data_IF_911279770295
#
_entry.id   IF_911279770295
#
_cell.length_a   1.000
_cell.length_b   1.000
_cell.length_c   1.000
_cell.angle_alpha   90.00
_cell.angle_beta   90.00
_cell.angle_gamma   90.00
#
_symmetry.space_group_name_H-M   'P 1'
#
loop_
_entity.id
_entity.type
_entity.pdbx_description
1 polymer ?
#
# COMPACT_ATOMS: atom_id res chain seq x y z
N UNK A 1 5.33 -22.06 1.42
CA UNK A 1 6.33 -21.64 0.05
C UNK A 1 5.86 -22.20 -1.14
N UNK A 2 5.45 -23.56 -1.33
CA UNK A 2 4.71 -24.04 -2.55
C UNK A 2 3.59 -23.41 -2.94
N UNK A 3 2.61 -23.48 -2.14
CA UNK A 3 1.37 -22.31 -2.18
C UNK A 3 1.12 -21.12 -2.42
N UNK A 4 2.60 -20.11 -1.89
CA UNK A 4 2.97 -18.86 -2.44
C UNK A 4 3.41 -18.56 -3.70
N UNK A 5 4.07 -19.53 -4.30
CA UNK A 5 4.45 -19.47 -5.88
C UNK A 5 3.23 -20.50 -6.86
N UNK A 6 2.41 -21.30 -6.42
CA UNK A 6 1.56 -21.40 -7.12
C UNK A 6 0.03 -21.16 -7.83
N UNK A 7 -0.26 -20.95 -6.06
CA UNK A 7 -1.57 -19.87 -5.61
C UNK A 7 -1.43 -18.68 -6.06
N UNK A 8 -0.68 -17.69 -5.72
CA UNK A 8 -0.60 -16.83 -5.64
C UNK A 8 0.47 -15.86 -6.44
N UNK A 9 1.05 -16.47 -7.00
CA UNK A 9 2.53 -16.16 -8.07
C UNK A 9 3.50 -15.36 -7.19
N UNK A 10 3.50 -15.92 -5.91
CA UNK A 10 4.50 -14.85 -4.90
C UNK A 10 6.04 -16.04 -5.24
N UNK A 11 7.09 -15.24 -5.44
CA UNK A 11 8.43 -16.17 -5.37
C UNK A 11 9.32 -14.88 -4.32
N UNK A 12 9.88 -15.32 -3.70
CA UNK A 12 11.38 -15.05 -3.79
C UNK A 12 12.82 -15.72 -3.87
N UNK A 13 13.85 -14.98 -4.22
CA UNK A 13 15.47 -15.89 -4.36
C UNK A 13 16.16 -14.61 -4.01
N UNK A 14 16.79 -14.93 -2.84
CA UNK A 14 18.24 -13.93 -2.23
C UNK A 14 16.94 -12.57 -1.76
N UNK A 15 17.18 -11.37 -2.36
CA UNK A 15 17.01 -10.27 -1.58
C UNK A 15 16.00 -10.16 -2.60
N UNK A 16 16.07 -11.00 -4.01
CA UNK A 16 14.41 -10.42 -4.31
C UNK A 16 13.12 -10.89 -4.04
N UNK A 17 12.12 -10.02 -4.56
CA UNK A 17 10.68 -10.39 -4.51
C UNK A 17 10.20 -10.22 -5.61
N UNK A 18 9.19 -11.35 -6.25
CA UNK A 18 8.56 -11.14 -7.45
C UNK A 18 6.86 -11.42 -6.88
N UNK A 19 5.74 -10.92 -7.70
CA UNK A 19 4.88 -10.76 -7.77
C UNK A 19 4.07 -11.02 -9.17
N UNK A 20 4.02 -11.88 -9.52
CA UNK A 20 3.14 -12.26 -11.10
C UNK A 20 1.59 -11.30 -10.82
N UNK A 21 1.27 -10.48 -11.77
CA UNK A 21 0.02 -10.26 -11.77
C UNK A 21 -1.46 -11.61 -11.71
N UNK A 22 -1.23 -12.44 -12.67
CA UNK A 22 -2.01 -13.66 -12.42
C UNK A 22 -1.34 -14.85 -12.47
N UNK A 23 -1.48 -15.75 -11.37
CA UNK A 23 -1.28 -16.61 -11.24
C UNK A 23 -1.53 -17.72 -12.13
N UNK A 24 -0.81 -18.93 -11.84
CA UNK A 24 -1.00 -20.35 -12.54
C UNK A 24 -1.82 -20.86 -11.81
N UNK A 25 -2.26 -20.35 -10.55
CA UNK A 25 -3.93 -20.81 -9.94
C UNK A 25 -5.23 -20.10 -10.32
N UNK A 26 -4.69 -19.08 -10.96
CA UNK A 26 -6.10 -18.01 -12.15
C UNK A 26 -6.20 -16.93 -10.57
N UNK A 27 -5.24 -16.33 -9.40
CA UNK A 27 -5.22 -15.90 -8.79
C UNK A 27 -4.71 -14.06 -9.17
N UNK A 28 -5.76 -13.18 -9.42
CA UNK A 28 -5.34 -11.89 -9.51
C UNK A 28 -5.13 -10.93 -8.90
N UNK A 29 -3.67 -10.55 -8.44
CA UNK A 29 -3.19 -9.85 -8.16
C UNK A 29 -2.60 -10.19 -6.06
N UNK A 30 -1.85 -9.13 -5.70
CA UNK A 30 -1.56 -9.75 -4.26
C UNK A 30 -0.95 -8.56 -3.51
N UNK A 31 -1.02 -8.91 -2.11
CA UNK A 31 -0.71 -7.84 -1.35
C UNK A 31 0.16 -8.49 -0.03
N UNK A 32 1.79 -7.87 0.25
CA UNK A 32 2.15 -8.64 0.76
C UNK A 32 2.59 -7.19 2.07
N UNK A 33 3.11 -8.12 3.55
CA UNK A 33 3.74 -7.30 4.22
C UNK A 33 4.98 -7.86 4.67
N UNK A 34 5.80 -6.94 5.21
CA UNK A 34 7.29 -7.57 5.97
C UNK A 34 7.17 -7.88 7.52
N UNK A 35 7.35 -9.15 7.35
CA UNK A 35 7.19 -9.46 8.93
C UNK A 35 9.09 -8.82 9.15
N UNK A 36 8.74 -8.73 10.69
CA UNK A 36 10.04 -8.92 11.67
C UNK A 36 10.66 -10.61 11.51
N UNK A 37 11.76 -10.03 12.12
CA UNK A 37 12.11 -11.65 12.12
C UNK A 37 11.73 -12.55 13.18
N UNK A 38 10.89 -11.72 14.30
CA UNK A 38 9.95 -12.88 14.90
C UNK A 38 8.98 -13.74 14.28
N UNK A 39 8.44 -13.44 13.12
CA UNK A 39 7.62 -13.43 12.31
C UNK A 39 5.69 -13.82 12.87
N UNK A 40 5.81 -12.69 14.49
CA UNK A 40 4.82 -13.04 15.03
C UNK A 40 4.38 -11.32 14.57
N UNK A 41 5.00 -10.23 14.37
CA UNK A 41 4.70 -8.83 14.33
C UNK A 41 5.37 -8.37 12.74
N UNK A 42 4.17 -7.37 12.01
CA UNK A 42 5.50 -6.83 11.09
C UNK A 42 6.44 -5.78 11.31
N UNK A 43 7.29 -5.80 10.31
CA UNK A 43 8.61 -4.84 10.39
C UNK A 43 7.62 -3.23 10.31
N UNK A 44 8.26 -2.71 11.44
CA UNK A 44 7.71 -1.21 12.32
C UNK A 44 9.48 -0.46 11.43
N UNK A 45 8.68 0.55 10.29
CA UNK A 45 9.73 1.12 10.61
C UNK A 45 9.61 2.39 10.57
N UNK A 46 10.88 3.39 11.40
CA UNK A 46 10.84 4.74 11.96
C UNK A 46 11.48 5.19 11.09
N UNK A 47 10.95 6.22 9.94
CA UNK A 47 11.26 6.61 8.48
C UNK A 47 11.98 8.44 9.04
N UNK A 48 11.46 8.96 9.84
CA UNK A 48 12.09 10.35 10.07
C UNK A 48 13.70 10.30 10.44
N UNK A 49 13.98 11.50 9.46
CA UNK A 49 15.33 11.59 9.71
C UNK A 49 15.99 9.97 9.10
N UNK A 50 15.68 9.86 8.18
CA UNK A 50 16.09 8.41 7.21
C UNK A 50 15.97 8.04 5.78
N UNK A 51 17.02 7.27 5.13
CA UNK A 51 16.58 6.84 3.87
C UNK A 51 16.33 5.89 3.63
N UNK A 52 14.94 4.97 2.85
CA UNK A 52 14.88 3.72 2.53
C UNK A 52 15.25 3.56 0.79
N UNK A 53 15.39 2.64 0.28
CA UNK A 53 15.71 2.39 -0.75
C UNK A 53 15.27 1.06 -1.19
N UNK A 54 15.19 0.93 -2.36
CA UNK A 54 15.04 -0.75 -3.12
C UNK A 54 15.04 -0.55 -4.74
N UNK A 55 15.33 -1.47 -5.34
CA UNK A 55 15.70 -2.11 -6.81
C UNK A 55 14.29 -2.65 -6.97
N UNK A 56 13.50 -1.53 -8.43
CA UNK A 56 12.41 -2.42 -8.62
C UNK A 56 12.77 -2.19 -10.63
N UNK A 57 12.15 -3.78 -10.59
CA UNK A 57 11.53 -3.48 -12.22
C UNK A 57 10.38 -4.13 -12.57
N UNK A 58 10.27 -2.99 -12.95
CA UNK A 58 8.89 -2.90 -13.93
C UNK A 58 8.20 -3.28 -15.12
N UNK A 59 9.75 -3.58 -15.90
CA UNK A 59 9.81 -3.52 -17.04
C UNK A 59 8.56 -4.20 -18.58
N UNK A 60 7.99 -5.35 -17.85
CA UNK A 60 6.93 -5.96 -17.66
C UNK A 60 5.32 -5.46 -17.72
N UNK A 61 5.30 -4.33 -16.85
CA UNK A 61 3.93 -3.80 -16.17
C UNK A 61 3.41 -3.24 -17.31
N UNK A 62 2.27 -3.37 -17.98
CA UNK A 62 2.01 -2.67 -19.32
C UNK A 62 0.97 -1.65 -18.58
N UNK A 63 -0.10 -0.56 -18.78
CA UNK A 63 -0.89 0.42 -18.79
C UNK A 63 -1.83 -0.56 -18.40
N UNK A 64 -2.23 0.41 -16.82
CA UNK A 64 -3.88 -0.36 -16.22
C UNK A 64 -2.80 -1.57 -14.97
N UNK A 65 -2.26 -1.72 -15.01
CA UNK A 65 -1.37 -2.32 -14.02
C UNK A 65 -0.36 -1.36 -13.06
N UNK A 66 -0.21 -1.79 -12.05
CA UNK A 66 0.17 -1.04 -10.73
C UNK A 66 1.09 -1.70 -9.59
N UNK A 67 2.54 -1.69 -9.73
CA UNK A 67 3.04 -2.68 -9.31
C UNK A 67 3.44 -1.43 -8.07
N UNK A 68 3.04 -1.65 -6.93
CA UNK A 68 3.45 -1.04 -5.46
C UNK A 68 3.93 -1.03 -4.16
N UNK A 69 4.97 -0.23 -3.82
CA UNK A 69 5.31 -0.01 -2.46
C UNK A 69 4.91 1.23 -1.74
N UNK A 70 4.34 0.59 -0.69
CA UNK A 70 4.05 1.99 -0.19
C UNK A 70 3.89 1.11 2.02
N UNK A 71 3.88 2.10 2.49
CA UNK A 71 3.75 2.13 3.39
C UNK A 71 2.41 2.83 4.20
N UNK A 72 2.14 1.88 5.73
CA UNK A 72 0.70 2.19 5.80
C UNK A 72 0.60 1.80 7.76
N UNK A 73 -0.35 3.05 8.52
CA UNK A 73 0.37 2.85 10.08
C UNK A 73 -0.64 1.98 10.86
N UNK A 74 -0.76 0.64 10.36
CA UNK A 74 -0.90 -0.39 10.95
C UNK A 74 -0.42 -1.31 11.96
N UNK A 75 -1.27 -1.70 13.51
CA UNK A 75 -0.85 -2.17 14.09
C UNK A 75 0.10 -3.24 13.82
N UNK A 76 1.72 -3.33 14.62
CA UNK A 76 2.26 -4.05 14.10
C UNK A 76 2.28 -5.54 14.12
N UNK A 77 0.98 -6.05 15.33
CA UNK A 77 0.82 -7.20 15.47
C UNK A 77 -0.82 -7.64 14.92
N UNK A 78 -0.91 -6.93 13.94
CA UNK A 78 -2.09 -6.97 13.24
C UNK A 78 -3.50 -6.32 13.89
N UNK A 79 -3.22 -5.80 14.81
CA UNK A 79 -4.47 -5.55 15.49
C UNK A 79 -4.83 -6.59 16.59
N UNK A 80 -4.36 -7.78 16.74
CA UNK A 80 -4.40 -8.74 18.36
C UNK A 80 -4.70 -7.92 19.70
N UNK A 81 -3.38 -7.18 20.20
CA UNK A 81 -3.78 -6.76 21.35
C UNK A 81 -4.96 -6.17 21.28
N UNK A 82 -5.68 -4.98 19.93
CA UNK A 82 -6.62 -4.10 20.16
C UNK A 82 -7.78 -4.69 19.97
N UNK A 83 -7.73 -6.38 19.42
CA UNK A 83 -9.05 -6.23 19.00
C UNK A 83 -9.39 -8.16 19.46
N UNK A 84 -9.62 -8.24 20.73
CA UNK A 84 -9.91 -9.73 21.09
C UNK A 84 -10.40 -10.67 20.09
N UNK A 85 -11.31 -10.21 19.29
CA UNK A 85 -12.07 -11.53 17.91
C UNK A 85 -10.63 -11.82 17.11
N UNK A 86 -9.75 -10.91 16.79
CA UNK A 86 -8.87 -11.49 16.13
C UNK A 86 -7.75 -12.28 16.96
N UNK A 87 -7.59 -13.38 16.46
CA UNK A 87 -6.66 -14.51 16.46
C UNK A 87 -5.17 -15.35 15.80
N UNK A 88 -5.35 -14.17 14.43
CA UNK A 88 -4.72 -14.44 13.93
C UNK A 88 -3.13 -13.30 13.75
N UNK A 89 -3.57 -12.60 13.76
CA UNK A 89 -2.34 -11.39 13.67
C UNK A 89 -1.45 -11.02 12.63
N UNK A 90 -0.33 -10.68 12.36
CA UNK A 90 0.58 -10.12 11.64
C UNK A 90 0.85 -11.42 10.73
N UNK A 91 1.18 -12.26 11.80
CA UNK A 91 1.59 -13.78 10.61
C UNK A 91 0.08 -14.35 10.09
N UNK A 92 -0.70 -14.11 10.03
CA UNK A 92 -1.73 -13.94 8.81
C UNK A 92 -2.04 -12.90 7.88
N UNK A 93 -1.28 -11.85 8.36
CA UNK A 93 -2.02 -10.71 7.09
C UNK A 93 -2.89 -10.02 7.59
N UNK A 94 -3.72 -9.84 9.26
CA UNK A 94 -4.87 -9.32 9.46
C UNK A 94 -4.36 -7.66 9.83
N UNK A 95 -5.57 -6.32 9.81
CA UNK A 95 -5.29 -5.33 10.05
C UNK A 95 -5.50 -4.10 9.35
N UNK A 96 -5.25 -4.58 7.87
CA UNK A 96 -5.26 -3.94 6.99
C UNK A 96 -5.96 -2.54 6.97
N UNK A 97 -5.28 -1.65 6.48
CA UNK A 97 -5.44 0.14 6.55
C UNK A 97 -5.25 0.65 4.91
N UNK A 98 -5.65 1.77 4.87
CA UNK A 98 -4.90 2.34 4.61
C UNK A 98 -5.85 3.99 3.95
N UNK A 99 -5.06 5.05 3.26
CA UNK A 99 -5.75 6.20 3.37
C UNK A 99 -7.52 6.02 2.49
N UNK A 100 -7.44 5.01 1.65
CA UNK A 100 -8.77 5.20 0.84
C UNK A 100 -9.85 4.77 2.09
N UNK A 101 -9.62 4.06 2.68
CA UNK A 101 -10.68 3.55 3.66
C UNK A 101 -11.46 2.70 3.13
N UNK A 102 -10.50 1.47 2.88
CA UNK A 102 -10.95 0.23 1.90
C UNK A 102 -11.65 -0.66 2.65
N UNK A 103 -13.48 -0.61 1.78
CA UNK A 103 -14.76 -1.42 2.31
C UNK A 103 -14.74 -2.70 1.31
N UNK A 104 -13.47 -3.28 1.20
CA UNK A 104 -13.17 -4.40 0.47
C UNK A 104 -12.65 -5.39 1.70
N UNK A 105 -12.01 -4.87 2.82
CA UNK A 105 -11.28 -6.01 3.53
C UNK A 105 -12.04 -6.44 4.64
N UNK A 106 -12.13 -7.85 4.49
CA UNK A 106 -12.94 -8.88 4.81
C UNK A 106 -13.17 -9.11 6.49
N UNK A 107 -12.03 -8.82 6.85
CA UNK A 107 -12.29 -9.09 8.50
C UNK A 107 -11.71 -7.28 9.07
N UNK A 108 -11.92 -6.58 9.86
CA UNK A 108 -11.62 -5.35 10.31
C UNK A 108 -12.43 -5.25 11.88
N UNK A 109 -11.00 -4.93 12.42
CA UNK A 109 -11.06 -4.61 13.87
C UNK A 109 -11.13 -6.09 14.48
N UNK A 110 -11.15 -6.94 13.81
CA UNK A 110 -11.43 -8.36 14.66
C UNK A 110 -12.80 -9.24 14.68
N UNK A 111 -13.47 -8.62 13.53
CA UNK A 111 -14.82 -8.80 13.35
C UNK A 111 -14.97 -9.20 11.36
N UNK A 112 -15.66 -10.08 11.19
CA UNK A 112 -15.73 -10.32 9.71
C UNK A 112 -16.72 -9.09 9.22
N UNK A 113 -16.31 -8.53 8.16
CA UNK A 113 -17.08 -7.38 7.19
C UNK A 113 -18.32 -7.59 6.44
N UNK A 114 -18.68 -8.68 7.12
CA UNK A 114 -20.22 -9.06 6.57
C UNK A 114 -21.30 -8.71 6.08
N UNK A 115 -21.60 -7.32 7.44
CA UNK A 115 -22.96 -6.82 7.31
C UNK A 115 -22.63 -5.82 5.86
N UNK A 116 -24.33 -5.47 5.07
CA UNK A 116 -23.96 -5.02 3.92
C UNK A 116 -23.48 -5.31 2.53
N UNK A 117 -23.03 -7.00 2.57
CA UNK A 117 -21.72 -6.85 2.31
C UNK A 117 -22.42 -7.03 0.30
N UNK A 118 -21.86 -6.80 -0.78
CA UNK A 118 -22.08 -6.52 -2.08
C UNK A 118 -21.11 -6.38 -2.80
N UNK A 119 -21.19 -7.64 -4.31
CA UNK A 119 -20.19 -7.24 -5.08
C UNK A 119 -19.64 -6.56 -5.90
N UNK A 120 -18.38 -6.03 -6.52
CA UNK A 120 -17.88 -4.89 -6.86
C UNK A 120 -18.22 -5.33 -8.43
N UNK A 121 -19.35 -4.72 -9.18
CA UNK A 121 -19.15 -5.15 -10.70
C UNK A 121 -18.19 -4.95 -11.34
N UNK A 122 -17.90 -5.86 -12.02
CA UNK A 122 -16.64 -6.29 -12.99
C UNK A 122 -15.32 -6.90 -12.45
N UNK A 123 -15.33 -6.63 -10.90
CA UNK A 123 -14.48 -7.37 -10.42
C UNK A 123 -14.72 -8.47 -9.70
N UNK A 124 -14.71 -9.99 -10.38
CA UNK A 124 -14.87 -11.29 -9.61
C UNK A 124 -13.70 -11.47 -8.62
N UNK A 125 -14.37 -12.15 -7.25
CA UNK A 125 -13.70 -12.47 -6.40
C UNK A 125 -13.65 -11.17 -5.36
N UNK A 126 -14.37 -10.25 -5.11
CA UNK A 126 -14.22 -9.01 -4.32
C UNK A 126 -15.89 -8.53 -4.60
N UNK A 127 -16.07 -7.78 -2.85
CA UNK A 127 -17.12 -7.15 -2.47
C UNK A 127 -16.46 -6.24 -1.80
N UNK A 128 -17.66 -5.21 -0.90
CA UNK A 128 -17.48 -3.81 -0.23
C UNK A 128 -18.38 -4.69 1.16
N UNK A 129 -18.26 -4.43 2.20
CA UNK A 129 -19.08 -4.63 3.35
C UNK A 129 -19.32 -2.78 3.81
N UNK A 130 -19.84 -2.96 5.12
CA UNK A 130 -20.72 -1.98 5.59
C UNK A 130 -18.87 -0.92 5.79
N UNK A 131 -18.56 -1.49 6.47
CA UNK A 131 -16.80 -0.46 7.37
C UNK A 131 -15.92 -0.68 6.03
N UNK A 132 -14.95 0.44 6.42
CA UNK A 132 -13.64 0.86 5.94
C UNK A 132 -12.99 0.30 7.16
N UNK A 133 -11.76 0.47 6.54
CA UNK A 133 -10.49 0.67 7.06
C UNK A 133 -9.57 1.76 7.11
N UNK A 134 -9.42 2.22 7.87
CA UNK A 134 -8.05 3.91 7.44
C UNK A 134 -7.21 4.05 8.41
N UNK A 135 -6.09 4.44 7.88
CA UNK A 135 -5.01 4.94 8.43
C UNK A 135 -4.30 6.17 7.53
N UNK A 136 -3.49 6.49 7.68
CA UNK A 136 -2.23 7.60 7.24
C UNK A 136 -1.08 5.77 6.28
N UNK A 137 -1.38 6.93 5.16
CA UNK A 137 -0.30 6.14 4.00
C UNK A 137 0.23 6.68 3.22
N UNK A 138 1.77 6.48 2.97
CA UNK A 138 3.18 7.02 2.27
C UNK A 138 3.06 6.11 1.01
N UNK A 139 2.95 6.89 -0.09
CA UNK A 139 3.50 5.68 -1.34
C UNK A 139 4.68 6.46 -1.42
N UNK A 140 5.46 5.35 -1.33
CA UNK A 140 7.07 5.55 -2.06
C UNK A 140 7.03 5.50 -3.45
N UNK A 141 6.26 4.07 -3.95
CA UNK A 141 5.94 3.84 -5.33
C UNK A 141 5.24 3.58 -5.75
N UNK A 142 4.48 4.19 -6.75
CA UNK A 142 2.81 3.35 -7.39
C UNK A 142 3.65 3.30 -8.91
N UNK A 143 3.80 2.49 -9.59
CA UNK A 143 3.89 2.37 -10.66
C UNK A 143 3.47 1.05 -12.38
N UNK A 144 4.11 1.33 -13.30
CA UNK A 144 4.17 0.62 -14.35
C UNK A 144 5.21 1.45 -15.06
N UNK A 145 5.03 0.76 -16.37
CA UNK A 145 6.75 0.74 -17.16
C UNK A 145 6.17 2.65 -17.56
N UNK A 146 4.81 2.78 -17.81
CA UNK A 146 5.06 4.65 -18.11
C UNK A 146 4.81 5.06 -17.50
N UNK A 147 4.20 4.88 -16.41
CA UNK A 147 4.16 6.11 -15.47
C UNK A 147 4.69 5.63 -14.06
N UNK A 148 4.89 6.58 -13.25
CA UNK A 148 5.36 6.71 -11.77
C UNK A 148 4.58 8.00 -10.73
N UNK A 149 4.18 7.76 -9.55
CA UNK A 149 3.68 8.37 -8.86
C UNK A 149 4.59 8.40 -7.44
N UNK A 150 4.59 9.02 -6.48
CA UNK A 150 5.03 8.89 -4.90
C UNK A 150 4.13 9.98 -4.24
N UNK A 151 3.45 9.32 -3.31
CA UNK A 151 2.32 10.41 -2.90
C UNK A 151 1.86 10.30 -1.27
N UNK A 152 1.78 11.19 -0.62
CA UNK A 152 1.85 11.33 1.28
C UNK A 152 0.32 11.50 1.24
N UNK A 153 -0.14 10.90 2.09
CA UNK A 153 -1.74 10.89 2.32
C UNK A 153 -1.51 10.67 4.16
N UNK A 154 -2.46 11.67 4.23
CA UNK A 154 -2.04 12.19 5.63
C UNK A 154 -4.21 11.60 6.37
N UNK A 155 -4.31 11.25 7.29
CA UNK A 155 -5.64 11.46 7.73
C UNK A 155 -5.37 11.65 9.71
N UNK A 156 -6.72 12.19 10.11
CA UNK A 156 -6.93 12.49 11.33
C UNK A 156 -7.07 11.86 12.35
N UNK A 157 -6.82 10.64 12.05
CA UNK A 157 -6.42 9.31 13.18
C UNK A 157 -5.37 9.07 13.50
N UNK A 158 -5.14 8.52 14.91
CA UNK A 158 -3.73 8.37 15.24
C UNK A 158 -2.90 6.78 15.24
N UNK A 159 -4.13 5.98 14.53
CA UNK A 159 -4.03 4.53 14.61
C UNK A 159 -4.95 3.77 13.29
N UNK A 160 -5.36 2.74 12.80
CA UNK A 160 -5.73 2.60 12.36
C UNK A 160 -7.43 2.12 12.74
N UNK A 161 -7.98 2.99 12.16
CA UNK A 161 -9.68 3.20 12.36
C UNK A 161 -10.67 2.73 11.31
N UNK A 162 -11.71 1.74 12.27
CA UNK A 162 -12.86 1.38 11.27
C UNK A 162 -13.48 2.78 11.14
N UNK A 163 -13.78 2.81 9.96
CA UNK A 163 -15.05 3.97 9.73
C UNK A 163 -16.46 3.36 9.68
N UNK A 164 -17.58 3.53 9.97
CA UNK A 164 -18.52 3.19 10.09
C UNK A 164 -19.63 3.71 9.07
N UNK A 165 -19.71 5.22 8.82
CA UNK A 165 -20.50 5.96 7.87
C UNK A 165 -19.51 6.25 6.39
N UNK A 166 -20.49 6.72 5.44
CA UNK A 166 -20.27 7.05 4.28
C UNK A 166 -19.60 8.31 4.24
N UNK A 167 -19.94 9.30 4.95
CA UNK A 167 -18.88 10.55 5.18
C UNK A 167 -17.60 10.11 6.12
N UNK A 168 -17.59 9.39 7.34
CA UNK A 168 -16.40 9.48 7.92
C UNK A 168 -15.08 8.16 6.64
N UNK A 169 -15.78 7.06 6.05
CA UNK A 169 -15.13 6.49 5.00
C UNK A 169 -14.82 7.26 4.00
N UNK A 170 -15.25 9.03 3.45
CA UNK A 170 -15.15 9.51 2.39
C UNK A 170 -15.80 8.74 1.59
N UNK A 171 -16.84 8.59 1.19
CA UNK A 171 -17.31 7.26 0.26
C UNK A 171 -18.15 8.46 -1.08
N UNK A 172 -18.01 8.17 -2.24
CA UNK A 172 -18.89 8.47 -2.62
C UNK A 172 -18.51 10.06 -2.66
N UNK A 173 -19.33 11.53 -3.07
CA UNK A 173 -19.65 12.90 -2.80
C UNK A 173 -18.99 13.15 -1.39
N UNK A 174 -18.59 12.65 -0.38
CA UNK A 174 -18.14 12.38 0.60
C UNK A 174 -16.35 12.17 0.67
N UNK A 175 -15.70 12.14 -0.38
CA UNK A 175 -14.51 12.25 -0.87
C UNK A 175 -13.65 12.71 0.08
N UNK A 176 -14.16 14.28 0.13
CA UNK A 176 -13.04 15.32 1.18
C UNK A 176 -13.94 15.45 2.56
N UNK A 177 -14.79 14.48 2.81
CA UNK A 177 -15.36 14.90 4.02
C UNK A 177 -15.01 13.92 5.04
N UNK A 178 -14.05 12.67 4.69
CA UNK A 178 -13.77 11.76 5.16
C UNK A 178 -12.90 11.98 6.39
N UNK A 179 -12.23 10.72 7.02
CA UNK A 179 -11.03 11.15 7.69
C UNK A 179 -9.42 11.15 7.34
N UNK A 180 -9.34 11.06 6.30
CA UNK A 180 -8.55 10.46 4.97
C UNK A 180 -8.30 11.41 3.95
N UNK A 181 -7.21 11.63 4.08
CA UNK A 181 -7.20 12.58 2.35
C UNK A 181 -7.15 11.18 1.17
N UNK A 182 -8.08 11.23 0.59
CA UNK A 182 -7.95 9.92 -0.77
C UNK A 182 -6.89 10.85 -2.00
N UNK A 183 -6.73 12.14 -1.94
CA UNK A 183 -6.45 12.50 -3.28
C UNK A 183 -4.50 12.57 -2.81
N UNK A 184 -4.25 12.55 -2.06
CA UNK A 184 -3.01 12.68 -1.31
C UNK A 184 -2.20 14.15 -1.77
N UNK A 185 -0.85 14.05 -1.35
CA UNK A 185 0.10 14.84 -2.00
C UNK A 185 1.02 14.62 -3.20
N UNK A 186 0.48 14.15 -4.55
CA UNK A 186 1.05 13.67 -5.23
C UNK A 186 2.62 14.65 -5.76
N UNK A 187 3.61 13.68 -6.37
CA UNK A 187 4.81 13.53 -7.40
C UNK A 187 4.05 12.72 -8.43
N UNK A 188 3.84 13.37 -9.47
CA UNK A 188 3.60 12.24 -10.65
C UNK A 188 4.43 13.14 -12.03
N UNK A 189 5.47 12.81 -12.23
CA UNK A 189 6.29 13.83 -13.27
C UNK A 189 5.82 14.34 -14.64
N UNK A 190 5.56 13.37 -15.15
CA UNK A 190 4.59 13.05 -16.28
C UNK A 190 3.31 14.21 -16.43
N UNK A 191 2.46 14.56 -14.90
CA UNK A 191 1.33 15.39 -14.70
C UNK A 191 2.08 16.47 -14.17
N UNK A 192 3.22 17.11 -13.65
CA UNK A 192 3.95 18.09 -13.48
C UNK A 192 4.76 18.56 -14.51
N UNK A 193 4.76 18.32 -16.11
CA UNK A 193 4.84 18.24 -17.25
C UNK A 193 6.10 18.15 -17.72
N UNK A 194 6.77 16.87 -17.02
CA UNK A 194 8.31 17.05 -17.44
C UNK A 194 7.94 14.80 -17.88
N UNK A 195 7.63 15.01 -19.33
CA UNK A 195 6.93 13.77 -19.61
C UNK A 195 7.88 12.88 -20.46
N UNK A 196 9.54 13.13 -20.29
CA UNK A 196 10.41 12.79 -20.93
C UNK A 196 11.58 11.72 -19.68
N UNK A 197 11.26 12.45 -18.78
CA UNK A 197 11.76 11.94 -17.30
C UNK A 197 11.39 10.51 -17.06
N UNK A 198 10.52 9.92 -16.97
CA UNK A 198 10.40 8.48 -16.80
C UNK A 198 9.66 7.39 -17.81
N UNK A 199 9.90 6.35 -18.22
CA UNK A 199 9.38 5.89 -19.12
C UNK A 199 10.11 4.26 -19.83
N UNK A 200 9.77 3.82 -20.79
CA UNK A 200 10.47 2.72 -20.93
C UNK A 200 11.17 3.21 -22.35
N UNK A 201 12.45 2.42 -22.15
CA UNK A 201 13.66 3.13 -23.20
C UNK A 201 14.65 4.00 -23.32
N UNK A 202 15.94 4.06 -24.02
CA UNK A 202 16.90 4.87 -23.64
C UNK A 202 16.80 6.43 -23.92
N UNK A 203 15.69 6.60 -24.16
CA UNK A 203 15.44 8.60 -24.50
C UNK A 203 14.55 9.04 -23.11
N UNK A 204 14.53 7.85 -22.43
CA UNK A 204 13.68 8.74 -21.23
C UNK A 204 15.25 9.33 -19.84
N UNK A 205 15.03 10.07 -19.41
CA UNK A 205 15.78 9.95 -18.23
C UNK A 205 16.03 8.79 -17.15
N UNK A 206 14.99 7.90 -16.80
CA UNK A 206 14.56 7.10 -15.81
C UNK A 206 14.22 6.11 -16.86
N UNK A 207 14.94 4.99 -17.31
CA UNK A 207 14.50 3.94 -18.62
C UNK A 207 14.21 2.92 -17.91
N UNK A 208 12.53 2.30 -17.96
CA UNK A 208 12.00 1.70 -17.12
C UNK A 208 11.73 0.36 -17.62
N UNK A 209 12.59 0.02 -19.20
CA UNK A 209 12.42 -1.34 -19.39
C UNK A 209 13.87 -1.98 -18.87
N UNK A 210 14.69 -1.54 -17.66
CA UNK A 210 15.33 -1.85 -17.10
C UNK A 210 15.33 -1.77 -15.28
N UNK A 211 15.62 -2.44 -14.19
CA UNK A 211 15.70 -2.79 -13.20
C UNK A 211 16.21 -1.02 -12.97
N UNK A 212 16.59 -0.33 -11.74
CA UNK A 212 16.29 1.09 -11.35
C UNK A 212 16.77 1.03 -9.77
N UNK A 213 17.08 1.52 -8.96
CA UNK A 213 16.82 1.99 -7.68
C UNK A 213 16.48 3.12 -7.45
N UNK A 214 15.02 2.87 -6.22
CA UNK A 214 14.13 4.10 -5.93
C UNK A 214 15.12 4.19 -4.67
N UNK A 215 15.09 5.57 -4.16
CA UNK A 215 16.02 6.14 -3.20
C UNK A 215 14.44 7.61 -2.65
N UNK A 216 14.39 7.21 -1.47
CA UNK A 216 13.30 8.52 -0.68
C UNK A 216 13.82 8.98 0.69
N UNK A 217 14.01 9.61 0.71
CA UNK A 217 14.29 10.64 2.19
C UNK A 217 13.45 11.13 2.91
N UNK A 218 13.54 11.12 3.84
CA UNK A 218 12.70 11.82 4.92
C UNK A 218 12.94 12.80 5.91
N UNK A 219 13.43 14.15 4.93
CA UNK A 219 13.86 14.99 5.77
C UNK A 219 12.83 15.83 6.96
N UNK A 220 13.72 16.08 8.02
CA UNK A 220 13.25 16.82 9.15
C UNK A 220 14.05 17.91 9.43
N UNK A 221 12.79 19.02 9.97
CA UNK A 221 13.36 20.64 10.46
C UNK A 221 14.77 20.96 10.91
N UNK A 222 15.07 20.00 12.08
CA UNK A 222 16.17 19.93 12.58
C UNK A 222 17.37 19.22 12.47
N UNK A 223 16.98 17.76 11.57
CA UNK A 223 17.56 17.11 10.93
C UNK A 223 18.11 15.61 12.26
N UNK A 224 16.84 15.63 13.22
CA UNK A 224 16.72 15.07 14.07
C UNK A 224 15.50 14.04 13.88
N UNK A 225 15.69 12.54 14.54
CA UNK A 225 14.29 11.59 14.40
C UNK A 225 13.06 11.86 15.19
N UNK A 226 13.01 12.69 16.24
CA UNK A 226 12.18 13.61 16.56
C UNK A 226 11.34 14.92 16.40
N UNK A 227 12.39 15.53 15.57
CA UNK A 227 11.76 16.94 14.24
C UNK A 227 10.35 16.86 13.70
N UNK A 228 10.26 18.01 13.35
CA UNK A 228 8.96 17.78 12.39
C UNK A 228 9.12 17.86 10.65
N UNK A 229 8.91 16.18 10.27
CA UNK A 229 8.95 16.27 8.92
C UNK A 229 8.93 17.09 7.77
N UNK A 230 9.53 17.39 7.09
CA UNK A 230 9.23 19.08 6.12
C UNK A 230 9.71 18.40 4.85
N UNK A 231 10.17 17.62 4.40
CA UNK A 231 10.38 16.87 3.01
C UNK A 231 10.56 15.64 2.47
N UNK A 232 9.88 15.05 1.97
CA UNK A 232 10.35 13.60 1.15
C UNK A 232 10.68 13.59 -0.41
#
# INVERSE_FOLDING_TARGET
AKQYKETYGVTTQGEELRLNFVSPGGNVGSRLYLLSNESTAYEGLQLKNREIAFDADVSSLPCGVNGAVYLVQMDLDGGVSRFPGNKAGAAYGTGYCDAQCPKDVKFISGEPNCLEWGPVPGVPNSGVGKYGSCCVEMDLWEANALATAYTAHSCSNSRQLRCESAVQCGEGDSRYAGVCDKDGCDIQTYRLGSTSFYGPGASYTVDSSRPFTLVTQFITADGSDTGELVEV
#
